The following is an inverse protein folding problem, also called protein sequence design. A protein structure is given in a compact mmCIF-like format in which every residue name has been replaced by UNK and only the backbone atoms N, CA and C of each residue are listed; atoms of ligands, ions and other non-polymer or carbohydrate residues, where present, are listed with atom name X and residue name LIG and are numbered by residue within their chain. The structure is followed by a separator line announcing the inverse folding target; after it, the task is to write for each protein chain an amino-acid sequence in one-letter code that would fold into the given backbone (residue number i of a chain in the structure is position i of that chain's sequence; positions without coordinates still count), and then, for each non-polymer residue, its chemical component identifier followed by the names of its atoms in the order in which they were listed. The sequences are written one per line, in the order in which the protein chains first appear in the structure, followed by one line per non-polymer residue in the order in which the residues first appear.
data_IF_094341491143
#
_entry.id   IF_094341491143
#
_cell.length_a   1.000
_cell.length_b   1.000
_cell.length_c   1.000
_cell.angle_alpha   90.00
_cell.angle_beta   90.00
_cell.angle_gamma   90.00
#
_symmetry.space_group_name_H-M   'P 1'
#
loop_
_entity.id
_entity.type
_entity.pdbx_description
1 polymer ?
#
# COMPACT_ATOMS: atom_id res chain seq x y z
N UNK A 1 28.36 -9.71 13.30
CA UNK A 1 27.86 -9.00 14.04
C UNK A 1 28.03 -7.59 14.34
N UNK A 2 29.24 -7.19 14.64
CA UNK A 2 29.87 -5.58 14.81
C UNK A 2 29.79 -4.88 13.55
N UNK A 3 29.75 -5.01 12.31
CA UNK A 3 29.04 -4.98 11.06
C UNK A 3 27.32 -4.21 11.21
N UNK A 4 26.67 -5.75 11.81
CA UNK A 4 24.84 -4.75 12.45
C UNK A 4 25.09 -4.15 13.61
N UNK A 5 25.85 -3.85 14.50
CA UNK A 5 25.71 -3.10 15.55
C UNK A 5 26.19 -2.00 15.28
N UNK A 6 27.64 -1.48 14.18
CA UNK A 6 27.53 -0.71 13.46
C UNK A 6 26.66 -0.29 12.53
N UNK A 7 25.60 -0.59 11.70
CA UNK A 7 24.84 -0.41 10.79
C UNK A 7 23.75 0.33 11.80
N UNK A 8 23.33 -0.80 12.68
CA UNK A 8 22.21 -0.64 13.77
C UNK A 8 22.11 0.90 14.22
N UNK A 9 23.26 1.09 14.96
CA UNK A 9 23.66 1.60 16.27
C UNK A 9 22.96 1.44 17.30
N UNK A 10 23.34 -0.11 17.57
CA UNK A 10 22.23 -0.62 18.99
C UNK A 10 23.16 -1.52 19.12
N UNK A 11 23.04 -2.46 20.67
CA UNK A 11 24.15 -2.76 21.13
C UNK A 11 23.55 -3.94 20.92
N UNK A 12 23.80 -5.35 20.95
CA UNK A 12 23.63 -6.90 20.47
C UNK A 12 22.79 -6.95 22.13
N UNK A 13 21.70 -7.84 21.68
CA UNK A 13 20.88 -8.12 23.32
C UNK A 13 21.69 -9.79 23.66
N UNK A 14 22.00 -10.86 22.52
CA UNK A 14 22.89 -11.67 22.71
C UNK A 14 24.00 -11.60 22.23
N UNK A 15 25.14 -11.79 23.12
CA UNK A 15 26.57 -11.30 23.11
C UNK A 15 27.25 -12.87 22.84
N UNK A 16 26.69 -13.60 23.43
CA UNK A 16 27.42 -14.97 23.65
C UNK A 16 26.50 -15.84 22.40
N UNK A 17 27.16 -16.33 21.44
CA UNK A 17 26.73 -16.99 20.19
C UNK A 17 27.27 -18.38 19.94
N UNK A 18 26.94 -19.13 19.94
CA UNK A 18 27.55 -20.56 19.38
C UNK A 18 26.54 -21.13 18.11
N UNK A 19 27.09 -21.75 17.31
CA UNK A 19 26.30 -22.06 15.77
C UNK A 19 27.18 -23.25 15.50
N UNK A 20 26.29 -24.43 15.35
CA UNK A 20 26.38 -25.84 15.40
C UNK A 20 25.07 -26.13 14.27
N UNK A 21 26.00 -27.24 13.77
CA UNK A 21 25.17 -27.99 12.79
C UNK A 21 24.73 -29.67 13.86
N UNK A 22 23.13 -29.80 13.19
CA UNK A 22 22.10 -30.72 13.88
C UNK A 22 21.49 -31.50 12.98
N UNK A 23 21.89 -32.73 13.14
CA UNK A 23 21.67 -33.95 12.03
C UNK A 23 20.05 -34.17 12.86
N UNK A 24 18.73 -35.29 11.47
CA UNK A 24 17.47 -34.74 11.56
C UNK A 24 17.06 -36.24 12.81
N UNK A 25 17.67 -36.23 14.21
CA UNK A 25 17.04 -37.31 14.75
C UNK A 25 16.28 -36.91 15.89
N UNK A 26 15.23 -37.04 15.82
CA UNK A 26 13.30 -36.46 16.06
C UNK A 26 13.40 -34.75 16.52
N UNK A 27 12.44 -34.63 14.87
CA UNK A 27 11.96 -33.09 14.83
C UNK A 27 10.04 -33.42 14.91
N UNK A 28 9.87 -32.66 15.64
CA UNK A 28 8.23 -32.17 16.16
C UNK A 28 7.95 -31.36 14.77
N UNK A 29 7.11 -32.18 13.80
CA UNK A 29 6.84 -31.81 12.69
C UNK A 29 6.06 -30.62 12.14
N UNK A 30 5.67 -30.21 13.79
CA UNK A 30 5.06 -28.76 14.02
C UNK A 30 5.67 -27.74 13.87
N UNK A 31 6.78 -28.28 14.47
CA UNK A 31 7.60 -26.57 14.26
C UNK A 31 8.20 -25.89 12.74
N UNK A 32 8.62 -26.68 12.46
CA UNK A 32 9.03 -26.23 10.80
C UNK A 32 7.98 -25.80 10.16
N UNK A 33 6.87 -25.90 10.52
CA UNK A 33 5.84 -25.15 9.90
C UNK A 33 5.65 -23.45 10.44
N UNK A 34 5.68 -23.20 10.84
CA UNK A 34 6.47 -21.73 11.11
C UNK A 34 7.85 -20.59 10.76
N UNK A 35 7.08 -20.05 10.24
CA UNK A 35 8.11 -19.12 9.72
C UNK A 35 9.33 -18.76 10.57
N UNK A 36 8.92 -18.28 12.21
CA UNK A 36 9.70 -18.67 13.20
C UNK A 36 11.26 -19.60 13.02
N UNK A 37 11.01 -20.58 12.60
CA UNK A 37 11.77 -21.65 12.80
C UNK A 37 12.27 -22.40 11.50
N UNK A 38 12.39 -22.00 10.75
CA UNK A 38 12.67 -22.22 8.99
C UNK A 38 13.98 -22.31 9.15
N UNK A 39 14.52 -24.18 9.07
CA UNK A 39 16.25 -24.34 8.77
C UNK A 39 16.23 -24.21 10.40
N UNK A 40 16.22 -23.60 11.75
CA UNK A 40 16.81 -23.45 12.94
C UNK A 40 16.20 -23.59 13.93
N UNK A 41 16.77 -24.44 14.79
CA UNK A 41 16.68 -24.65 16.57
C UNK A 41 17.25 -23.57 17.52
N UNK A 42 16.27 -23.01 18.30
CA UNK A 42 17.52 -22.27 18.93
C UNK A 42 16.79 -22.13 19.93
N UNK A 43 18.08 -22.83 21.17
CA UNK A 43 18.22 -23.12 22.45
C UNK A 43 19.09 -22.01 23.41
N UNK A 44 18.63 -21.61 24.50
CA UNK A 44 19.03 -20.69 24.98
C UNK A 44 19.72 -21.08 26.61
N UNK A 45 20.71 -21.65 27.04
CA UNK A 45 21.44 -22.05 28.39
C UNK A 45 22.61 -21.22 28.30
N UNK A 46 22.58 -21.11 30.22
CA UNK A 46 23.66 -20.14 30.56
C UNK A 46 24.36 -18.52 30.03
N UNK A 47 23.16 -17.87 29.33
CA UNK A 47 23.55 -17.30 28.59
C UNK A 47 23.97 -16.90 27.75
N UNK A 48 24.34 -17.52 27.31
CA UNK A 48 24.56 -18.18 25.50
C UNK A 48 23.39 -18.59 24.56
N UNK A 49 23.35 -18.11 23.58
CA UNK A 49 22.23 -18.42 22.07
C UNK A 49 23.01 -19.46 21.83
N UNK A 50 22.78 -20.59 22.03
CA UNK A 50 23.03 -21.99 20.82
C UNK A 50 22.24 -21.85 19.58
N UNK A 51 22.43 -21.98 18.45
CA UNK A 51 21.75 -21.76 17.09
C UNK A 51 22.04 -22.93 16.18
N UNK A 52 20.72 -23.96 16.41
CA UNK A 52 21.86 -25.20 15.23
C UNK A 52 20.92 -25.19 14.17
N UNK A 53 21.40 -25.23 12.90
CA UNK A 53 21.42 -25.46 11.58
C UNK A 53 21.25 -26.67 11.74
N UNK A 54 20.41 -27.27 10.78
CA UNK A 54 19.46 -28.36 10.03
C UNK A 54 20.73 -28.55 9.07
N UNK A 55 21.35 -29.49 9.10
CA UNK A 55 22.20 -30.03 7.74
C UNK A 55 21.62 -30.01 6.14
N UNK A 56 20.37 -30.10 6.50
CA UNK A 56 19.05 -30.29 4.84
C UNK A 56 19.06 -28.97 4.23
N UNK A 57 19.06 -27.73 5.01
CA UNK A 57 19.29 -25.89 4.83
C UNK A 57 20.72 -25.72 4.34
N UNK A 58 21.59 -26.66 4.31
CA UNK A 58 23.23 -25.96 4.47
C UNK A 58 22.97 -24.96 3.19
N UNK A 59 22.13 -25.54 1.71
CA UNK A 59 22.41 -24.04 0.68
C UNK A 59 21.57 -23.02 1.20
N UNK A 60 21.27 -22.72 2.18
CA UNK A 60 20.61 -21.14 3.15
C UNK A 60 21.35 -20.77 4.14
N UNK A 61 22.57 -21.34 4.27
CA UNK A 61 23.29 -20.65 5.16
C UNK A 61 23.65 -19.48 5.60
N UNK A 62 23.71 -18.34 4.32
CA UNK A 62 23.97 -17.21 3.94
C UNK A 62 22.94 -16.30 4.61
N UNK A 63 21.79 -16.59 4.14
CA UNK A 63 20.29 -16.30 4.33
C UNK A 63 20.26 -16.70 6.44
N UNK A 64 19.80 -17.92 6.60
CA UNK A 64 20.20 -17.95 8.16
C UNK A 64 20.52 -17.31 8.90
N UNK A 65 21.83 -17.32 8.32
CA UNK A 65 23.29 -16.78 9.38
C UNK A 65 22.71 -15.49 9.61
N UNK A 66 22.67 -14.53 8.53
CA UNK A 66 22.18 -12.82 8.18
C UNK A 66 20.81 -13.09 9.17
N UNK A 67 19.99 -13.47 9.30
CA UNK A 67 18.56 -13.72 9.95
C UNK A 67 18.66 -14.02 10.84
N UNK A 68 19.35 -14.25 11.53
CA UNK A 68 19.72 -14.90 12.94
C UNK A 68 20.38 -13.85 13.88
N UNK A 69 21.72 -13.58 12.76
CA UNK A 69 22.64 -12.43 13.24
C UNK A 69 21.96 -10.89 13.20
N UNK A 70 20.84 -10.88 13.12
CA UNK A 70 19.28 -9.85 13.07
C UNK A 70 18.69 -9.92 14.33
N UNK A 71 17.90 -11.68 14.40
CA UNK A 71 16.94 -11.71 15.63
C UNK A 71 18.08 -11.38 16.91
N UNK A 72 19.29 -11.09 16.90
CA UNK A 72 20.31 -10.92 17.95
C UNK A 72 19.96 -9.96 18.52
N UNK A 73 19.42 -8.42 17.82
CA UNK A 73 19.22 -7.32 18.13
C UNK A 73 18.01 -6.95 19.07
N UNK A 74 16.70 -8.12 18.76
CA UNK A 74 15.59 -8.22 19.19
C UNK A 74 15.38 -8.62 20.71
N UNK A 75 14.79 -7.89 21.39
CA UNK A 75 14.37 -7.83 22.85
C UNK A 75 13.56 -9.30 23.17
N UNK A 76 13.48 -9.97 23.59
CA UNK A 76 13.31 -11.27 24.66
C UNK A 76 11.34 -10.69 24.63
N UNK A 77 10.64 -11.20 23.98
CA UNK A 77 9.64 -11.35 23.91
C UNK A 77 8.56 -12.46 24.75
N UNK A 78 7.15 -11.68 25.31
CA UNK A 78 6.96 -13.05 26.45
C UNK A 78 6.26 -13.78 25.35
N UNK A 79 5.69 -13.36 24.07
CA UNK A 79 5.24 -14.37 22.85
C UNK A 79 5.75 -14.27 21.48
N UNK A 80 6.22 -14.92 21.01
CA UNK A 80 7.24 -14.59 19.79
C UNK A 80 6.24 -14.03 18.71
N UNK A 81 6.47 -13.09 17.68
CA UNK A 81 5.83 -12.16 16.62
C UNK A 81 6.40 -12.52 15.86
N UNK A 82 5.37 -13.41 15.20
CA UNK A 82 5.57 -13.60 13.51
C UNK A 82 5.54 -12.28 12.93
N UNK A 83 5.35 -11.03 12.91
CA UNK A 83 5.47 -9.69 11.99
C UNK A 83 6.80 -9.73 12.28
N UNK A 84 7.38 -9.82 13.32
CA UNK A 84 8.48 -9.23 13.29
C UNK A 84 9.80 -10.25 12.65
N UNK A 85 9.59 -11.92 12.06
CA UNK A 85 9.98 -12.50 11.60
C UNK A 85 9.85 -12.09 9.81
N UNK A 86 8.81 -11.98 9.60
CA UNK A 86 8.26 -11.33 8.55
C UNK A 86 8.81 -10.28 7.75
N UNK A 87 9.56 -9.18 8.89
CA UNK A 87 10.14 -7.47 8.84
C UNK A 87 11.51 -8.40 8.42
N UNK A 88 11.72 -8.54 9.02
CA UNK A 88 13.53 -9.37 8.95
C UNK A 88 13.95 -10.24 7.75
N UNK A 89 13.07 -11.14 7.28
CA UNK A 89 13.11 -11.58 6.66
C UNK A 89 12.86 -11.12 4.99
N UNK A 90 12.02 -10.40 4.84
CA UNK A 90 12.37 -9.24 3.76
C UNK A 90 13.51 -8.63 3.65
N UNK A 91 13.95 -8.03 5.07
CA UNK A 91 15.17 -7.25 4.61
C UNK A 91 16.23 -8.49 4.17
N UNK A 92 16.21 -9.46 4.93
CA UNK A 92 17.05 -10.45 4.22
C UNK A 92 17.01 -10.37 2.48
N UNK A 93 16.13 -10.79 2.60
CA UNK A 93 16.00 -11.08 0.83
C UNK A 93 16.01 -9.91 0.00
N UNK A 94 16.29 -8.75 0.87
CA UNK A 94 16.44 -7.41 -0.08
C UNK A 94 17.90 -7.20 -0.11
N UNK A 95 18.44 -7.54 0.95
CA UNK A 95 20.15 -7.66 1.44
C UNK A 95 20.90 -8.39 0.26
N UNK A 96 20.65 -9.89 0.48
CA UNK A 96 20.72 -11.24 -0.33
C UNK A 96 19.81 -11.31 -1.93
N UNK A 97 19.15 -10.43 -2.22
CA UNK A 97 18.59 -10.68 -3.52
C UNK A 97 19.91 -11.08 -5.29
N UNK A 98 20.89 -10.98 -4.93
CA UNK A 98 21.79 -11.32 -5.78
C UNK A 98 22.40 -12.91 -5.43
N UNK A 99 22.18 -13.29 -4.13
CA UNK A 99 22.39 -14.91 -3.99
C UNK A 99 21.15 -15.56 -4.63
N UNK A 100 21.90 -16.50 -5.77
CA UNK A 100 20.82 -17.74 -6.48
C UNK A 100 19.80 -18.37 -5.63
N UNK A 101 20.29 -18.90 -4.33
CA UNK A 101 19.31 -19.74 -3.25
C UNK A 101 18.37 -18.64 -2.73
N UNK A 102 17.88 -17.24 -3.21
CA UNK A 102 17.47 -16.74 -2.61
C UNK A 102 15.34 -16.75 -3.12
N UNK A 103 15.95 -16.98 -4.48
CA UNK A 103 14.70 -17.35 -4.94
C UNK A 103 13.50 -18.11 -4.67
N UNK A 104 14.37 -19.83 -4.23
CA UNK A 104 13.99 -20.76 -3.76
C UNK A 104 13.21 -20.50 -2.45
N UNK A 105 14.52 -19.71 -1.67
CA UNK A 105 13.99 -19.53 -0.02
C UNK A 105 12.98 -18.73 0.09
N UNK A 106 12.75 -17.56 -1.14
CA UNK A 106 12.15 -16.41 -0.81
C UNK A 106 10.57 -17.52 -1.54
N UNK A 107 10.36 -18.67 -1.99
CA UNK A 107 9.24 -19.21 -2.71
C UNK A 107 8.68 -20.63 -1.59
N UNK A 108 9.77 -20.76 -0.82
CA UNK A 108 9.69 -21.99 0.53
C UNK A 108 8.91 -20.67 1.52
N UNK A 109 9.23 -19.77 1.76
CA UNK A 109 8.75 -18.74 3.08
C UNK A 109 7.20 -18.48 2.69
N UNK A 110 6.90 -17.26 1.12
CA UNK A 110 5.88 -17.53 0.76
C UNK A 110 4.91 -18.79 0.91
N UNK A 111 5.14 -19.41 0.42
CA UNK A 111 4.44 -20.86 1.05
C UNK A 111 3.90 -21.06 2.31
N UNK A 112 4.85 -21.19 3.01
CA UNK A 112 4.40 -20.80 4.65
C UNK A 112 3.55 -19.86 5.37
N UNK A 113 3.30 -18.50 4.40
CA UNK A 113 2.94 -17.10 5.07
C UNK A 113 1.26 -17.88 4.83
N UNK A 114 0.14 -18.46 5.21
CA UNK A 114 -1.20 -18.62 5.17
C UNK A 114 -2.38 -17.46 4.56
N UNK A 115 -1.56 -16.18 4.87
CA UNK A 115 -2.32 -15.42 4.54
C UNK A 115 -2.25 -14.46 3.07
N UNK A 116 -2.64 -15.09 2.39
CA UNK A 116 -2.93 -14.21 0.98
C UNK A 116 -3.32 -12.63 0.94
N UNK A 117 -4.23 -12.44 2.20
CA UNK A 117 -5.03 -11.09 2.39
C UNK A 117 -3.22 -10.38 2.74
N UNK A 118 -2.57 -10.80 3.74
CA UNK A 118 -1.61 -10.14 4.37
C UNK A 118 -0.56 -9.78 3.43
N UNK A 119 -0.15 -11.02 2.11
CA UNK A 119 0.95 -10.99 1.05
C UNK A 119 0.20 -9.95 0.44
N UNK A 120 -0.92 -9.70 0.50
CA UNK A 120 -1.55 -8.58 -0.92
C UNK A 120 -1.58 -7.24 -0.93
N UNK A 121 -1.40 -6.85 0.98
CA UNK A 121 -1.65 -5.34 1.26
C UNK A 121 -0.59 -5.01 1.88
N UNK A 122 0.18 -6.25 2.84
CA UNK A 122 1.27 -5.41 3.82
C UNK A 122 2.57 -6.12 3.27
N UNK A 123 2.52 -6.88 2.43
CA UNK A 123 4.58 -7.64 1.77
C UNK A 123 4.91 -6.12 1.00
N UNK A 124 3.81 -6.03 0.11
CA UNK A 124 4.22 -4.88 -1.14
C UNK A 124 4.61 -3.42 -0.52
N UNK A 125 3.71 -3.15 0.30
CA UNK A 125 4.01 -1.85 1.52
C UNK A 125 5.06 -1.98 1.98
N UNK A 126 5.62 -3.01 2.32
CA UNK A 126 6.62 -2.67 3.18
C UNK A 126 7.94 -3.20 2.70
N UNK A 127 7.87 -4.10 1.32
CA UNK A 127 9.16 -3.61 0.91
C UNK A 127 9.67 -2.36 0.16
N UNK A 128 8.07 -1.75 -0.26
CA UNK A 128 8.80 -0.29 -0.41
C UNK A 128 9.14 0.46 0.71
N UNK A 129 8.43 0.14 1.44
CA UNK A 129 9.18 0.83 2.95
C UNK A 129 10.77 0.71 3.43
N UNK A 130 10.97 -0.64 3.13
CA UNK A 130 12.06 -0.85 3.71
C UNK A 130 13.13 -0.45 2.59
N UNK A 131 12.74 -0.11 0.86
CA UNK A 131 13.88 0.28 -0.23
C UNK A 131 14.05 1.83 0.34
N UNK A 132 13.45 2.41 0.80
CA UNK A 132 13.95 3.56 1.04
C UNK A 132 15.15 4.50 2.06
N UNK A 133 16.07 4.92 1.66
CA UNK A 133 17.28 5.07 2.17
C UNK A 133 17.39 6.35 3.42
N UNK A 134 18.11 5.66 4.15
CA UNK A 134 18.86 7.02 5.10
C UNK A 134 18.83 8.33 4.55
N UNK A 135 18.29 9.47 4.54
CA UNK A 135 18.59 10.94 4.22
C UNK A 135 19.22 11.30 5.99
N UNK A 136 20.66 11.42 5.64
CA UNK A 136 21.28 11.93 6.25
C UNK A 136 21.27 12.24 7.91
N UNK A 137 19.90 12.93 8.40
CA UNK A 137 19.40 13.60 9.59
C UNK A 137 18.57 12.08 10.24
N UNK A 138 18.09 11.25 9.03
CA UNK A 138 16.68 10.24 9.41
C UNK A 138 17.31 9.23 9.21
N UNK A 139 17.33 8.25 10.59
CA UNK A 139 17.53 6.57 10.07
C UNK A 139 16.90 6.00 9.52
N UNK A 140 17.32 5.19 8.58
CA UNK A 140 16.74 4.27 7.35
C UNK A 140 15.36 3.45 8.29
N UNK A 141 14.39 3.24 7.53
CA UNK A 141 12.90 2.69 8.08
C UNK A 141 13.51 0.96 8.84
N UNK A 142 14.57 0.64 8.33
CA UNK A 142 14.92 -0.59 8.29
C UNK A 142 15.81 -0.74 10.43
N UNK A 143 16.53 0.75 10.66
CA UNK A 143 17.37 1.06 11.40
C UNK A 143 16.09 1.58 13.04
N UNK A 144 14.98 2.12 12.40
CA UNK A 144 13.93 2.66 12.81
C UNK A 144 13.22 1.85 13.38
N UNK A 145 12.75 0.97 12.65
CA UNK A 145 12.47 -0.72 13.55
C UNK A 145 13.04 -1.44 14.54
N UNK A 146 14.28 -1.59 14.65
CA UNK A 146 15.01 -1.96 15.68
C UNK A 146 14.64 -0.94 17.12
N UNK A 147 15.24 0.01 16.53
CA UNK A 147 14.97 1.44 17.48
C UNK A 147 13.62 1.43 18.15
N UNK A 148 12.66 1.51 17.54
CA UNK A 148 11.42 1.33 17.52
C UNK A 148 10.97 0.37 18.64
N UNK A 149 11.32 -1.05 18.50
CA UNK A 149 10.96 -1.97 19.29
C UNK A 149 11.52 -2.16 20.41
N UNK A 150 12.55 -1.96 20.31
CA UNK A 150 13.60 -1.88 21.48
C UNK A 150 12.94 -0.60 22.80
N UNK A 151 11.96 0.16 22.06
CA UNK A 151 11.48 1.23 23.24
C UNK A 151 10.24 0.69 23.83
N UNK A 152 9.52 0.05 22.46
CA UNK A 152 8.16 -0.14 22.52
C UNK A 152 7.34 -1.82 23.13
N UNK A 153 8.52 -2.00 23.91
CA UNK A 153 8.80 -3.59 23.87
C UNK A 153 7.11 -4.19 24.63
N UNK A 154 6.76 -3.23 26.28
CA UNK A 154 5.44 -3.43 26.28
C UNK A 154 4.75 -3.51 25.68
N UNK A 155 4.29 -2.71 24.97
CA UNK A 155 3.36 -1.89 24.37
C UNK A 155 2.79 -3.30 23.14
N UNK A 156 3.64 -3.32 22.03
CA UNK A 156 3.92 -4.46 21.21
C UNK A 156 3.55 -5.84 22.12
N UNK A 157 3.89 -6.04 23.37
CA UNK A 157 3.12 -7.50 23.54
C UNK A 157 1.76 -7.51 23.91
N UNK A 158 1.21 -5.85 24.04
CA UNK A 158 -0.26 -5.93 24.46
C UNK A 158 -1.08 -5.91 23.00
N UNK A 159 -0.73 -5.52 22.00
CA UNK A 159 -1.43 -5.21 20.57
C UNK A 159 -0.99 -6.31 19.63
N UNK A 160 -1.94 -7.30 18.87
CA UNK A 160 -1.85 -7.91 17.73
C UNK A 160 -1.78 -7.35 16.32
N UNK A 161 -3.13 -6.58 16.22
CA UNK A 161 -3.41 -6.07 15.28
C UNK A 161 -2.74 -4.41 14.95
N UNK A 162 -3.03 -3.82 13.91
CA UNK A 162 -2.29 -3.12 13.23
C UNK A 162 -0.71 -2.32 13.60
N UNK A 163 0.36 -3.40 14.39
CA UNK A 163 1.53 -3.30 13.83
C UNK A 163 2.58 -2.56 13.03
N UNK A 164 2.44 -2.92 12.06
CA UNK A 164 3.09 -1.91 10.51
C UNK A 164 2.23 -0.89 10.49
N UNK A 165 0.95 -0.71 10.91
CA UNK A 165 0.37 0.47 10.22
C UNK A 165 0.95 2.05 11.26
N UNK A 166 1.13 1.20 12.53
CA UNK A 166 1.57 2.22 13.66
C UNK A 166 2.83 2.50 13.55
N UNK A 167 3.78 1.39 13.02
CA UNK A 167 5.00 1.76 12.97
C UNK A 167 5.39 2.83 11.57
N UNK A 168 4.62 2.35 10.75
CA UNK A 168 4.88 3.33 9.34
C UNK A 168 3.98 4.95 9.83
N UNK A 169 2.99 5.09 10.73
CA UNK A 169 2.64 5.85 11.02
C UNK A 169 3.65 6.74 11.64
N UNK A 170 4.31 5.98 12.77
CA UNK A 170 5.08 6.70 13.58
C UNK A 170 6.38 6.94 12.57
N UNK A 171 6.83 5.96 11.72
CA UNK A 171 8.18 6.54 10.71
C UNK A 171 7.82 7.96 10.06
N UNK A 172 6.43 7.54 9.21
CA UNK A 172 5.97 8.72 8.61
C UNK A 172 5.99 10.12 9.49
N UNK A 173 5.50 10.22 10.47
CA UNK A 173 5.55 11.17 11.58
C UNK A 173 6.99 11.88 11.52
N UNK A 174 8.09 10.95 11.94
CA UNK A 174 9.21 11.28 12.03
C UNK A 174 10.32 11.65 11.22
N UNK A 175 9.88 10.74 10.35
CA UNK A 175 10.09 11.78 8.68
C UNK A 175 9.65 12.44 8.45
N UNK A 176 8.42 12.73 8.44
CA UNK A 176 7.81 14.03 7.86
C UNK A 176 8.18 15.33 8.46
N UNK A 177 8.80 15.22 9.84
CA UNK A 177 9.54 16.45 10.64
C UNK A 177 11.08 16.83 10.10
N UNK A 178 11.36 15.55 9.44
CA UNK A 178 12.68 16.23 8.62
C UNK A 178 12.23 16.19 7.27
N UNK A 179 11.29 15.50 6.20
CA UNK A 179 10.91 15.74 4.55
C UNK A 179 10.04 16.79 4.73
N UNK A 180 9.43 17.28 5.22
CA UNK A 180 8.80 18.94 5.44
C UNK A 180 9.89 19.79 5.42
N UNK A 181 10.71 19.57 4.61
CA UNK A 181 11.57 20.97 4.41
C UNK A 181 10.47 22.37 3.81
N UNK A 182 11.05 23.59 4.20
CA UNK A 182 10.22 24.61 3.73
C UNK A 182 9.93 24.50 2.24
N UNK A 183 11.13 24.01 1.68
CA UNK A 183 11.23 23.70 0.18
C UNK A 183 10.36 23.37 -0.58
N UNK A 184 9.96 21.75 0.17
CA UNK A 184 9.32 21.12 -0.82
C UNK A 184 7.60 21.62 -0.25
N UNK A 185 7.86 22.34 0.82
CA UNK A 185 5.62 22.63 0.98
C UNK A 185 6.22 23.91 0.03
N UNK A 186 7.20 24.69 0.02
CA UNK A 186 6.96 25.73 -1.28
C UNK A 186 6.81 25.34 -2.65
N UNK A 187 7.76 24.38 -2.25
CA UNK A 187 7.62 23.15 -3.82
C UNK A 187 6.20 23.31 -4.48
N UNK A 188 5.40 22.32 -3.06
CA UNK A 188 3.88 22.16 -3.81
C UNK A 188 3.33 23.31 -3.66
N UNK A 189 3.22 24.34 -3.04
CA UNK A 189 2.53 25.72 -3.58
C UNK A 189 2.78 25.91 -4.56
N UNK A 190 4.00 25.94 -5.13
CA UNK A 190 4.17 26.55 -6.42
C UNK A 190 3.88 25.98 -7.42
N UNK A 191 3.33 24.36 -7.53
CA UNK A 191 2.63 23.78 -8.44
C UNK A 191 1.43 23.90 -8.39
N UNK A 192 0.72 24.34 -7.08
CA UNK A 192 -0.57 24.50 -6.84
C UNK A 192 -1.13 25.43 -8.05
N UNK A 193 0.03 26.63 -7.72
CA UNK A 193 0.02 27.88 -8.77
C UNK A 193 -0.21 27.68 -10.14
N UNK A 194 1.12 26.90 -10.42
CA UNK A 194 1.30 26.30 -11.53
C UNK A 194 -0.22 25.63 -12.66
N UNK A 195 -0.50 24.84 -11.79
CA UNK A 195 -2.29 23.91 -11.69
C UNK A 195 -3.06 25.07 -12.37
N UNK A 196 -3.01 25.77 -11.69
CA UNK A 196 -4.25 27.23 -11.67
C UNK A 196 -4.64 28.24 -12.94
N UNK A 197 -3.24 27.66 -13.69
CA UNK A 197 -3.14 28.46 -14.70
C UNK A 197 -3.04 27.96 -15.92
N UNK A 198 -2.48 26.24 -16.02
CA UNK A 198 -2.10 25.19 -16.77
C UNK A 198 -2.90 24.26 -16.61
N UNK A 199 -3.82 23.79 -17.47
CA UNK A 199 -5.14 23.47 -17.60
C UNK A 199 -4.60 21.90 -18.03
N UNK A 200 -3.58 22.35 -18.98
CA UNK A 200 -3.07 20.80 -19.83
C UNK A 200 -1.48 20.51 -19.92
N UNK A 201 -0.87 19.51 -19.72
CA UNK A 201 0.28 19.00 -19.55
C UNK A 201 0.47 17.59 -19.97
N UNK A 202 1.73 17.73 -20.37
CA UNK A 202 1.97 16.38 -20.85
C UNK A 202 3.32 15.87 -20.51
N UNK A 203 4.39 16.47 -19.87
CA UNK A 203 5.73 16.00 -19.23
C UNK A 203 5.82 16.99 -18.16
N UNK A 204 7.17 16.30 -17.28
CA UNK A 204 7.39 16.98 -16.12
C UNK A 204 8.34 17.71 -16.61
N UNK A 205 9.15 18.16 -18.28
CA UNK A 205 9.72 19.39 -18.40
C UNK A 205 8.68 20.30 -18.52
N UNK A 206 7.33 20.35 -18.95
CA UNK A 206 6.56 21.22 -18.76
C UNK A 206 6.77 22.01 -17.49
N UNK A 207 6.83 21.83 -16.52
CA UNK A 207 6.50 22.32 -14.93
C UNK A 207 7.97 22.98 -14.59
N UNK A 208 9.19 22.42 -15.03
CA UNK A 208 10.54 22.92 -14.96
C UNK A 208 10.42 24.32 -15.54
N UNK A 209 9.82 24.71 -17.00
CA UNK A 209 10.06 25.67 -18.27
C UNK A 209 8.86 26.45 -17.43
N UNK A 210 7.08 26.43 -16.93
CA UNK A 210 6.42 27.35 -16.42
C UNK A 210 6.92 27.80 -15.01
N UNK A 211 7.89 27.02 -14.19
CA UNK A 211 8.44 27.52 -12.96
C UNK A 211 9.41 28.56 -13.28
N UNK A 212 10.22 28.41 -14.40
CA UNK A 212 11.32 29.88 -14.61
C UNK A 212 10.26 30.67 -14.75
N UNK A 213 9.43 30.20 -15.97
CA UNK A 213 8.58 31.45 -16.96
C UNK A 213 7.75 32.19 -15.65
N UNK A 214 6.73 31.48 -14.96
CA UNK A 214 6.05 32.03 -13.69
C UNK A 214 6.86 32.94 -13.02
N UNK A 215 8.43 32.56 -12.10
CA UNK A 215 9.11 33.18 -12.01
C UNK A 215 9.89 34.76 -12.34
N UNK A 216 9.92 34.65 -13.77
CA UNK A 216 10.60 35.33 -14.51
C UNK A 216 9.48 36.65 -14.40
N UNK A 217 7.95 36.09 -14.87
CA UNK A 217 6.99 37.23 -15.14
C UNK A 217 6.07 37.64 -13.57
N UNK A 218 6.62 37.47 -12.43
CA UNK A 218 6.77 37.64 -10.72
C UNK A 218 5.27 36.96 -10.57
N UNK A 219 4.80 35.80 -11.19
CA UNK A 219 3.46 34.97 -10.79
C UNK A 219 3.99 33.66 -9.72
N UNK A 220 4.76 33.92 -9.58
CA UNK A 220 5.19 33.12 -8.18
C UNK A 220 6.33 34.03 -8.16
N UNK A 221 6.30 34.51 -6.45
CA UNK A 221 7.28 34.73 -5.65
C UNK A 221 7.76 33.71 -4.77
N UNK A 222 8.92 32.95 -4.82
CA UNK A 222 9.73 32.42 -4.19
C UNK A 222 11.32 31.77 -4.49
N UNK A 223 11.74 31.66 -3.33
CA UNK A 223 13.22 31.77 -2.69
C UNK A 223 13.50 30.25 -3.45
N UNK A 224 12.78 29.63 -4.32
CA UNK A 224 13.66 28.15 -4.42
C UNK A 224 13.90 27.85 -6.23
N UNK A 225 15.18 27.68 -6.17
CA UNK A 225 16.03 27.55 -7.42
C UNK A 225 14.96 26.47 -8.29
N UNK A 226 15.62 26.76 -9.57
CA UNK A 226 15.25 25.43 -10.93
C UNK A 226 16.04 23.90 -10.12
N UNK A 227 16.80 23.90 -9.76
CA UNK A 227 17.68 22.68 -9.51
C UNK A 227 16.86 22.12 -8.05
N UNK A 228 16.36 23.02 -7.16
CA UNK A 228 15.68 22.25 -6.08
C UNK A 228 14.65 22.12 -6.41
N UNK A 229 13.68 23.09 -6.83
CA UNK A 229 12.35 22.68 -7.37
C UNK A 229 12.06 21.10 -8.42
N UNK A 230 13.11 21.12 -9.26
CA UNK A 230 13.28 19.79 -9.97
C UNK A 230 13.75 18.81 -8.87
N UNK A 231 14.38 18.65 -7.92
CA UNK A 231 14.69 17.23 -7.20
C UNK A 231 13.84 17.08 -6.18
N UNK A 232 12.86 18.12 -5.82
CA UNK A 232 11.84 18.26 -4.77
C UNK A 232 10.62 17.38 -6.26
N UNK A 233 10.48 18.21 -6.93
CA UNK A 233 9.45 17.35 -7.50
C UNK A 233 9.58 15.75 -8.57
N UNK A 234 10.83 15.96 -8.51
CA UNK A 234 11.14 14.28 -8.89
C UNK A 234 10.80 13.46 -7.44
N UNK A 235 11.09 13.85 -6.35
CA UNK A 235 11.17 12.86 -5.00
C UNK A 235 9.35 12.98 -4.51
N UNK A 236 8.92 13.62 -4.95
CA UNK A 236 7.42 14.11 -4.80
C UNK A 236 6.67 13.06 -6.07
N UNK A 237 6.82 13.03 -7.12
CA UNK A 237 6.79 11.82 -8.15
C UNK A 237 6.58 10.54 -7.56
N UNK A 238 8.28 10.10 -7.36
CA UNK A 238 8.39 8.80 -6.35
C UNK A 238 7.39 7.93 -5.06
N UNK A 239 7.36 9.73 -4.57
CA UNK A 239 6.08 8.97 -3.23
C UNK A 239 4.59 9.61 -3.57
N UNK A 240 4.03 10.11 -4.33
CA UNK A 240 3.18 10.70 -4.42
C UNK A 240 2.28 10.67 -6.08
N UNK A 241 1.01 11.04 -6.25
CA UNK A 241 0.77 11.38 -7.47
C UNK A 241 -0.03 12.60 -7.52
N UNK A 242 0.59 14.03 -7.96
CA UNK A 242 0.31 14.68 -7.64
C UNK A 242 -0.27 14.72 -9.59
N UNK A 243 -2.14 15.19 -9.23
CA UNK A 243 -2.88 15.34 -10.81
C UNK A 243 -3.82 16.40 -10.18
N UNK A 244 -4.04 17.65 -11.01
CA UNK A 244 -4.96 18.20 -11.25
C UNK A 244 -6.73 17.39 -11.05
N UNK A 245 -7.25 17.57 -10.10
CA UNK A 245 -9.11 17.14 -10.28
C UNK A 245 -9.51 17.94 -10.56
N UNK A 246 -10.03 18.58 -12.01
CA UNK A 246 -11.13 18.95 -12.50
C UNK A 246 -12.34 18.32 -12.50
N UNK A 247 -12.96 18.93 -11.82
CA UNK A 247 -14.53 18.56 -11.11
C UNK A 247 -15.30 19.33 -12.04
N UNK A 248 -15.96 19.17 -12.78
CA UNK A 248 -17.20 19.23 -13.93
C UNK A 248 -18.17 20.24 -12.89
N UNK A 249 -18.73 21.48 -12.68
CA UNK A 249 -19.61 21.94 -12.16
C UNK A 249 -21.02 21.11 -12.75
N UNK A 250 -20.90 20.59 -12.62
CA UNK A 250 -22.42 19.81 -12.90
C UNK A 250 -23.86 20.51 -12.61
N UNK A 251 -23.91 21.62 -11.79
CA UNK A 251 -24.79 22.45 -10.99
C UNK A 251 -25.00 23.78 -12.17
N UNK A 252 -23.65 23.84 -12.53
CA UNK A 252 -23.72 24.97 -13.76
C UNK A 252 -24.40 24.46 -15.06
N UNK A 253 -24.60 23.48 -15.35
CA UNK A 253 -24.43 22.66 -16.63
C UNK A 253 -25.83 22.05 -16.21
N UNK A 254 -27.03 22.79 -15.04
CA UNK A 254 -28.06 22.43 -15.22
C UNK A 254 -28.31 20.45 -14.99
N UNK A 255 -27.32 19.66 -14.72
CA UNK A 255 -27.52 18.86 -14.75
C UNK A 255 -27.60 17.97 -13.18
N UNK A 256 -28.61 17.04 -13.70
CA UNK A 256 -28.73 16.14 -11.99
C UNK A 256 -28.04 14.82 -12.30
N UNK A 257 -28.09 14.12 -11.00
CA UNK A 257 -27.71 12.60 -10.96
C UNK A 257 -28.45 12.04 -10.34
N UNK A 258 -28.94 10.95 -10.44
CA UNK A 258 -30.51 10.14 -10.56
C UNK A 258 -29.85 8.46 -9.58
N UNK A 259 -29.71 7.99 -8.44
CA UNK A 259 -28.80 7.04 -8.45
C UNK A 259 -29.99 5.90 -8.88
N UNK A 260 -29.84 4.78 -9.71
CA UNK A 260 -31.01 3.73 -10.06
C UNK A 260 -30.67 2.32 -9.54
N UNK A 261 -31.92 1.70 -9.52
CA UNK A 261 -31.63 0.29 -9.41
C UNK A 261 -32.71 -0.46 -9.79
N UNK A 262 -32.12 -1.35 -11.51
CA UNK A 262 -32.98 -2.03 -11.72
C UNK A 262 -33.25 -3.37 -11.12
N UNK A 263 -34.34 -4.25 -11.49
CA UNK A 263 -34.17 -5.75 -11.45
C UNK A 263 -34.97 -5.94 -12.40
N UNK A 264 -34.44 -6.52 -13.53
CA UNK A 264 -34.99 -7.38 -14.66
C UNK A 264 -35.80 -8.74 -14.70
N UNK A 265 -36.87 -8.90 -15.24
CA UNK A 265 -37.55 -10.34 -15.42
C UNK A 265 -36.19 -11.17 -15.69
N UNK A 266 -36.01 -12.61 -14.98
CA UNK A 266 -35.30 -13.58 -15.54
C UNK A 266 -35.50 -14.29 -16.68
N UNK A 267 -36.52 -14.20 -17.37
CA UNK A 267 -37.04 -14.73 -18.35
C UNK A 267 -35.93 -14.03 -19.61
N UNK A 268 -35.98 -12.51 -19.52
CA UNK A 268 -34.75 -11.38 -20.62
C UNK A 268 -33.41 -12.05 -20.53
N UNK A 269 -32.92 -12.41 -22.19
CA UNK A 269 -31.59 -12.87 -22.17
C UNK A 269 -30.59 -11.53 -21.81
N UNK A 270 -29.66 -12.30 -21.31
CA UNK A 270 -28.92 -11.35 -20.59
C UNK A 270 -27.95 -10.41 -21.70
N UNK A 271 -27.78 -11.20 -22.73
CA UNK A 271 -26.96 -10.36 -24.36
C UNK A 271 -27.84 -9.23 -24.59
N UNK A 272 -29.12 -9.02 -24.27
CA UNK A 272 -30.05 -8.36 -24.62
C UNK A 272 -30.23 -6.93 -23.97
N UNK A 273 -29.87 -7.75 -22.48
CA UNK A 273 -30.28 -6.69 -21.03
C UNK A 273 -29.02 -5.84 -21.16
N UNK A 274 -27.56 -6.65 -21.83
CA UNK A 274 -26.49 -5.83 -21.93
C UNK A 274 -26.22 -4.82 -22.90
N UNK A 275 -26.88 -5.21 -24.34
CA UNK A 275 -27.07 -4.42 -25.08
C UNK A 275 -27.67 -2.72 -24.72
N UNK A 276 -29.33 -3.26 -24.27
CA UNK A 276 -29.67 -1.98 -24.20
C UNK A 276 -28.81 -1.26 -23.12
N UNK A 277 -28.55 -1.92 -21.68
CA UNK A 277 -27.63 -0.68 -20.74
C UNK A 277 -26.50 0.03 -21.44
N UNK A 278 -25.69 -0.99 -22.46
CA UNK A 278 -24.83 -0.17 -23.23
C UNK A 278 -25.25 0.94 -23.84
N UNK A 279 -26.65 0.75 -24.37
CA UNK A 279 -26.80 2.23 -25.56
C UNK A 279 -28.05 3.14 -24.69
N UNK A 280 -28.21 3.04 -23.41
CA UNK A 280 -28.78 3.80 -22.42
C UNK A 280 -28.07 5.41 -22.55
N UNK A 281 -28.47 6.17 -22.86
CA UNK A 281 -27.63 7.68 -22.25
C UNK A 281 -27.64 8.22 -21.26
N UNK A 282 -26.49 8.59 -20.92
CA UNK A 282 -26.37 8.93 -19.76
C UNK A 282 -26.10 8.38 -18.24
N UNK A 283 -26.11 6.99 -18.26
CA UNK A 283 -26.21 5.59 -17.63
C UNK A 283 -24.25 5.50 -17.48
N UNK A 284 -23.94 5.72 -15.93
CA UNK A 284 -23.07 5.42 -15.86
C UNK A 284 -22.30 4.52 -14.49
N UNK A 285 -21.07 4.21 -14.92
CA UNK A 285 -20.81 2.54 -13.73
C UNK A 285 -22.30 2.02 -13.31
N UNK A 286 -22.66 1.16 -14.37
CA UNK A 286 -23.58 -0.04 -13.83
C UNK A 286 -23.09 -1.11 -13.02
N UNK A 287 -23.29 -1.06 -11.57
CA UNK A 287 -22.88 -2.50 -11.05
C UNK A 287 -24.40 -3.50 -11.43
N UNK A 288 -23.77 -5.00 -11.76
CA UNK A 288 -24.51 -6.24 -12.10
C UNK A 288 -24.52 -7.02 -10.88
N UNK A 289 -25.62 -7.10 -10.93
CA UNK A 289 -25.51 -8.27 -9.65
C UNK A 289 -26.40 -9.34 -10.29
N UNK A 290 -26.26 -10.32 -9.84
CA UNK A 290 -26.75 -11.68 -10.65
C UNK A 290 -27.56 -12.79 -8.67
N UNK A 291 -28.67 -12.59 -8.99
CA UNK A 291 -29.55 -14.05 -8.44
C UNK A 291 -30.20 -14.82 -8.61
N UNK A 292 -29.74 -16.23 -8.51
CA UNK A 292 -30.76 -17.05 -8.64
C UNK A 292 -32.53 -16.87 -9.41
N UNK A 293 -32.83 -15.87 -9.21
CA UNK A 293 -33.97 -15.40 -9.91
C UNK A 293 -34.03 -14.29 -10.53
N UNK A 294 -33.27 -13.57 -10.66
CA UNK A 294 -33.17 -11.90 -11.16
C UNK A 294 -31.95 -11.40 -11.44
N UNK A 295 -31.84 -10.84 -12.65
CA UNK A 295 -30.60 -9.69 -12.77
C UNK A 295 -30.65 -8.38 -12.50
N UNK A 296 -29.92 -8.18 -11.28
CA UNK A 296 -30.13 -6.36 -10.69
C UNK A 296 -28.92 -6.18 -11.45
N UNK A 297 -29.45 -4.18 -11.15
CA UNK A 297 -28.21 -3.43 -12.02
C UNK A 297 -28.67 -2.13 -11.04
N UNK A 298 -27.25 -1.87 -10.55
CA UNK A 298 -27.51 -0.75 -9.55
C UNK A 298 -26.42 0.39 -11.01
N UNK A 299 -26.68 1.76 -10.43
CA UNK A 299 -26.17 2.65 -11.12
C UNK A 299 -26.85 4.27 -11.15
N UNK A 300 -25.69 5.12 -12.43
CA UNK A 300 -25.85 6.44 -12.15
C UNK A 300 -26.90 7.14 -13.37
N UNK A 301 -27.89 7.50 -13.35
CA UNK A 301 -27.90 8.64 -14.46
C UNK A 301 -27.26 10.20 -13.97
N UNK A 302 -26.41 10.41 -15.14
CA UNK A 302 -26.07 11.76 -14.89
C UNK A 302 -26.39 12.53 -16.12
N UNK A 303 -28.12 13.45 -16.16
CA UNK A 303 -28.56 13.85 -17.18
C UNK A 303 -28.82 14.47 -16.83
N UNK A 304 -28.78 16.15 -17.96
CA UNK A 304 -29.71 17.04 -18.27
C UNK A 304 -30.81 17.09 -17.45
N UNK A 305 -31.35 17.76 -16.86
CA UNK A 305 -32.77 18.31 -15.74
C UNK A 305 -33.96 18.47 -17.04
N UNK A 306 -33.43 18.73 -18.28
CA UNK A 306 -34.97 18.76 -19.40
C UNK A 306 -35.03 17.50 -19.52
N UNK A 307 -34.41 16.21 -19.50
CA UNK A 307 -34.63 15.06 -20.05
C UNK A 307 -35.07 14.09 -18.73
N UNK A 308 -34.99 14.69 -17.14
CA UNK A 308 -35.93 14.18 -16.28
C UNK A 308 -36.89 13.24 -16.59
N UNK A 309 -38.22 13.73 -16.90
CA UNK A 309 -39.50 13.35 -17.32
C UNK A 309 -39.08 12.10 -18.64
N UNK A 310 -38.45 12.35 -19.75
CA UNK A 310 -38.56 11.49 -20.62
C UNK A 310 -37.71 9.73 -19.91
N UNK A 311 -36.89 10.57 -19.24
CA UNK A 311 -36.07 9.15 -18.98
C UNK A 311 -37.14 8.26 -17.65
N UNK A 312 -38.08 9.14 -16.43
CA UNK A 312 -39.02 8.31 -16.12
C UNK A 312 -40.01 8.04 -16.70
N UNK A 313 -40.21 8.45 -17.80
CA UNK A 313 -41.49 8.02 -18.66
C UNK A 313 -40.80 6.72 -19.33
N UNK A 314 -39.30 6.55 -19.88
CA UNK A 314 -39.04 5.15 -19.99
C UNK A 314 -38.70 4.07 -19.16
N UNK A 315 -38.86 4.37 -17.48
CA UNK A 315 -37.92 3.98 -16.91
C UNK A 315 -39.14 2.92 -16.55
N UNK A 316 -40.77 4.05 -16.51
CA UNK A 316 -41.93 3.74 -15.90
C UNK A 316 -42.36 2.48 -16.88
N UNK A 317 -42.10 2.99 -18.20
CA UNK A 317 -42.83 1.95 -19.52
C UNK A 317 -42.40 0.91 -19.01
N UNK A 318 -41.02 0.87 -18.70
CA UNK A 318 -40.03 -0.53 -18.72
C UNK A 318 -40.63 -1.62 -17.75
N UNK A 319 -41.28 -0.56 -16.66
CA UNK A 319 -42.13 -1.52 -15.77
C UNK A 319 -43.48 -1.51 -15.78
N UNK A 320 -44.34 -1.20 -16.99
CA UNK A 320 -45.80 -1.36 -16.84
C UNK A 320 -45.60 -2.59 -17.71
N UNK A 321 -44.80 -2.60 -19.06
CA UNK A 321 -44.28 -3.69 -20.25
C UNK A 321 -43.77 -4.95 -19.50
N UNK A 322 -43.53 -4.77 -18.27
CA UNK A 322 -42.88 -6.02 -17.69
C UNK A 322 -41.55 -6.30 -17.59
N UNK A 323 -40.86 -5.86 -18.73
CA UNK A 323 -39.70 -6.00 -18.34
C UNK A 323 -38.54 -5.38 -17.14
N UNK A 324 -39.12 -4.79 -16.42
CA UNK A 324 -38.62 -4.61 -14.79
C UNK A 324 -39.44 -5.12 -14.29
N UNK A 325 -39.14 -5.86 -13.01
CA UNK A 325 -39.71 -6.42 -11.95
C UNK A 325 -40.25 -5.57 -11.13
N UNK A 326 -39.12 -4.78 -10.47
CA UNK A 326 -38.69 -3.12 -9.48
C UNK A 326 -37.86 -2.26 -10.55
N UNK A 327 -38.82 -1.16 -10.27
CA UNK A 327 -37.97 -0.14 -10.18
C UNK A 327 -37.38 0.70 -8.78
N UNK A 328 -36.48 1.07 -8.14
CA UNK A 328 -35.81 2.70 -7.36
C UNK A 328 -35.54 3.27 -7.89
N UNK A 329 -35.36 4.69 -7.63
CA UNK A 329 -34.42 5.61 -8.22
C UNK A 329 -34.84 6.93 -6.77
N UNK A 330 -34.06 7.40 -7.25
CA UNK A 330 -33.65 8.36 -5.97
C UNK A 330 -32.43 9.55 -6.39
N UNK A 331 -33.30 11.09 -6.44
CA UNK A 331 -31.90 12.37 -7.31
C UNK A 331 -31.40 12.63 -5.81
N UNK A 332 -29.89 12.89 -6.23
CA UNK A 332 -29.14 13.01 -5.26
C UNK A 332 -28.77 14.21 -5.09
N UNK A 333 -29.09 15.24 -4.31
CA UNK A 333 -29.25 16.70 -3.77
C UNK A 333 -27.81 16.92 -3.97
N UNK A 334 -26.63 16.37 -3.67
CA UNK A 334 -25.11 16.80 -4.05
C UNK A 334 -24.95 15.96 -5.06
N UNK A 335 -24.34 17.27 -5.82
CA UNK A 335 -23.64 16.03 -7.29
C UNK A 335 -22.17 16.13 -6.94
N UNK A 336 -21.60 15.63 -5.74
CA UNK A 336 -20.28 15.76 -5.17
C UNK A 336 -19.44 14.42 -5.47
N UNK A 337 -20.27 12.67 -6.06
CA UNK A 337 -20.12 11.98 -6.06
C UNK A 337 -18.79 11.47 -7.25
N UNK A 338 -19.43 12.17 -8.57
CA UNK A 338 -18.37 11.59 -9.79
C UNK A 338 -17.65 12.74 -9.82
N UNK A 339 -16.25 11.62 -9.46
CA UNK A 339 -14.94 12.18 -9.92
C UNK A 339 -14.13 11.89 -11.06
#
# INVERSE_FOLDING_TARGET
LQEIESYLNLEPVYTKINVNFKDRDSIDSQLHNKILFFGVERIYENKVLNILIYREYIQFIPIILLREAYKCFIPTLDTPMETIDIFINQKVSIDLKKLESIKEYNSIIRNKLIDYKFISREYDRLDNFLNRDSTGKLDSPFKFFFKYIRKNIKIINEKKDDFYDTIFKDYLLISSKTLYDDDIIETIRVLFKIFEKVQYYTALLDYQHYFKEFKEKNFIQTNLSQNKFTENMQWIKQFSNLSPSYRINWSALNICTINCYLKFNPLLKRSKLNQVIKELPFFLVPKECRISFSYEIDGFFVIPKIFFDDLTRYLHKLEESGYLLRLKWTILEKNEFFV
#
